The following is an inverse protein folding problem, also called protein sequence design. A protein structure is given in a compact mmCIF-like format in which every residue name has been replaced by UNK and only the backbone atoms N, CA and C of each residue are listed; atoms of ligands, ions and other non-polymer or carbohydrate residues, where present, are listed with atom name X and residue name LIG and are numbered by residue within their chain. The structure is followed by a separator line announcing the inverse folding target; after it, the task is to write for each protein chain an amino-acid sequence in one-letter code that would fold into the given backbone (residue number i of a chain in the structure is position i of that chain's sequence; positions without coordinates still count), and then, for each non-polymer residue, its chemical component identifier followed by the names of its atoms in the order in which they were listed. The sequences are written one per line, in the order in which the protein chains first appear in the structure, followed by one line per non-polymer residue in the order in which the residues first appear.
data_IF_018252425760
#
_entry.id   IF_018252425760
#
_cell.length_a   1.000
_cell.length_b   1.000
_cell.length_c   1.000
_cell.angle_alpha   90.00
_cell.angle_beta   90.00
_cell.angle_gamma   90.00
#
_symmetry.space_group_name_H-M   'P 1'
#
loop_
_entity.id
_entity.type
_entity.pdbx_description
1 polymer ?
#
# COMPACT_ATOMS: atom_id res chain seq x y z
N UNK A 1 -10.84 48.73 -12.47
CA UNK A 1 -12.32 47.59 -12.10
C UNK A 1 -13.53 47.28 -12.29
N UNK A 2 -13.20 46.40 -13.66
CA UNK A 2 -14.04 46.08 -14.51
C UNK A 2 -15.20 44.71 -13.93
N UNK A 3 -16.40 44.81 -13.43
CA UNK A 3 -16.75 43.98 -12.62
C UNK A 3 -17.45 43.15 -14.14
N UNK A 4 -16.75 41.87 -14.23
CA UNK A 4 -16.95 40.42 -14.71
C UNK A 4 -18.45 40.59 -14.60
N UNK A 5 -19.37 40.23 -15.45
CA UNK A 5 -20.88 40.16 -15.64
C UNK A 5 -20.80 38.65 -15.81
N UNK A 6 -20.96 37.66 -14.77
CA UNK A 6 -21.39 36.48 -15.11
C UNK A 6 -22.61 36.30 -15.35
N UNK A 7 -22.86 36.18 -16.84
CA UNK A 7 -23.62 35.82 -17.98
C UNK A 7 -24.88 34.32 -17.68
N UNK A 8 -25.97 34.63 -16.97
CA UNK A 8 -26.31 33.69 -16.54
C UNK A 8 -26.88 32.86 -17.29
N UNK A 9 -26.06 31.65 -17.94
CA UNK A 9 -26.56 30.49 -18.85
C UNK A 9 -27.93 30.23 -19.02
N UNK A 10 -28.92 30.47 -19.78
CA UNK A 10 -30.30 30.08 -20.29
C UNK A 10 -30.53 29.15 -20.07
N UNK A 11 -32.27 28.96 -19.30
CA UNK A 11 -32.72 27.39 -18.94
C UNK A 11 -32.86 26.90 -20.35
N UNK A 12 -32.33 25.74 -19.98
CA UNK A 12 -32.65 24.60 -21.17
C UNK A 12 -32.27 22.95 -21.00
N UNK A 13 -30.92 23.18 -19.86
CA UNK A 13 -30.50 21.71 -18.89
C UNK A 13 -31.34 21.33 -18.16
N UNK A 14 -31.96 20.50 -18.10
CA UNK A 14 -32.59 19.77 -16.95
C UNK A 14 -31.82 19.53 -15.51
N UNK A 15 -31.79 20.21 -14.51
CA UNK A 15 -30.92 19.89 -13.47
C UNK A 15 -31.40 18.19 -13.26
N UNK A 16 -30.47 17.41 -12.41
CA UNK A 16 -30.72 16.25 -12.32
C UNK A 16 -30.89 16.24 -11.24
N UNK A 17 -31.03 17.00 -10.18
CA UNK A 17 -31.65 16.70 -8.73
C UNK A 17 -33.09 17.07 -8.85
N UNK A 18 -33.38 17.83 -10.04
CA UNK A 18 -35.01 18.20 -10.34
C UNK A 18 -35.90 16.98 -10.83
N UNK A 19 -34.70 16.34 -11.77
CA UNK A 19 -35.86 15.30 -12.39
C UNK A 19 -35.81 13.54 -11.55
N UNK A 20 -34.63 13.68 -10.09
CA UNK A 20 -34.55 12.68 -9.77
C UNK A 20 -35.85 13.07 -8.33
N UNK A 21 -36.23 14.41 -8.12
CA UNK A 21 -37.03 14.61 -6.57
C UNK A 21 -38.26 14.66 -7.48
N UNK A 22 -38.51 14.62 -8.67
CA UNK A 22 -39.61 14.16 -9.54
C UNK A 22 -40.21 13.12 -9.68
N UNK A 23 -39.45 12.11 -9.89
CA UNK A 23 -39.29 10.81 -10.14
C UNK A 23 -39.58 10.38 -8.72
N UNK A 24 -39.05 10.92 -7.67
CA UNK A 24 -39.02 10.00 -6.18
C UNK A 24 -40.25 11.01 -5.53
N UNK A 25 -40.68 11.40 -6.18
CA UNK A 25 -41.94 12.92 -5.51
C UNK A 25 -41.43 12.92 -3.90
N UNK A 26 -39.89 13.21 -4.11
CA UNK A 26 -39.55 13.73 -2.80
C UNK A 26 -37.59 13.72 -3.14
N UNK A 27 -37.19 14.15 -1.86
CA UNK A 27 -35.84 13.96 -1.54
C UNK A 27 -34.63 12.79 -1.50
N UNK A 28 -34.33 12.31 -2.37
CA UNK A 28 -33.79 10.68 -1.98
C UNK A 28 -33.20 10.49 -0.32
N UNK A 29 -33.55 9.83 0.27
CA UNK A 29 -32.57 9.77 1.24
C UNK A 29 -31.08 9.18 1.12
N UNK A 30 -30.91 8.84 0.21
CA UNK A 30 -29.31 8.14 0.24
C UNK A 30 -28.83 8.02 -1.77
N UNK A 31 -27.61 8.40 -1.76
CA UNK A 31 -27.06 8.18 -2.97
C UNK A 31 -25.77 7.59 -2.98
N UNK A 32 -25.43 6.56 -3.85
CA UNK A 32 -24.42 6.15 -4.43
C UNK A 32 -23.52 6.49 -5.75
N UNK A 33 -22.41 7.19 -5.50
CA UNK A 33 -21.70 7.47 -6.65
C UNK A 33 -21.14 6.09 -6.85
N UNK A 34 -20.74 5.49 -8.63
CA UNK A 34 -19.97 4.88 -9.01
C UNK A 34 -18.88 5.24 -10.21
N UNK A 35 -18.08 4.97 -9.81
CA UNK A 35 -16.44 5.17 -11.01
C UNK A 35 -16.42 7.14 -10.59
N UNK A 36 -15.35 7.15 -11.06
CA UNK A 36 -14.55 9.35 -10.92
C UNK A 36 -16.13 10.04 -11.16
N UNK A 37 -16.61 9.61 -12.13
CA UNK A 37 -17.69 10.30 -12.94
C UNK A 37 -18.78 10.46 -11.82
N UNK A 38 -19.18 9.02 -12.08
CA UNK A 38 -20.45 9.03 -11.06
C UNK A 38 -20.43 9.64 -9.48
N UNK A 39 -18.70 9.60 -8.91
CA UNK A 39 -18.68 10.12 -7.35
C UNK A 39 -18.53 11.33 -7.59
N UNK A 40 -18.30 11.96 -8.57
CA UNK A 40 -18.18 13.83 -8.61
C UNK A 40 -19.85 14.12 -8.63
N UNK A 41 -21.20 13.51 -9.59
CA UNK A 41 -21.99 13.77 -10.10
C UNK A 41 -22.66 13.54 -8.67
N UNK A 42 -22.52 12.41 -7.69
CA UNK A 42 -22.77 11.98 -6.68
C UNK A 42 -22.79 13.16 -5.33
N UNK A 43 -21.21 13.50 -5.19
CA UNK A 43 -21.05 14.16 -4.29
C UNK A 43 -21.67 15.90 -4.50
N UNK A 44 -21.34 16.07 -5.62
CA UNK A 44 -22.29 17.31 -5.99
C UNK A 44 -23.88 17.36 -5.50
N UNK A 45 -24.53 16.47 -5.92
CA UNK A 45 -26.09 15.95 -5.80
C UNK A 45 -26.44 15.81 -3.87
N UNK A 46 -25.41 15.35 -3.30
CA UNK A 46 -25.42 15.14 -2.19
C UNK A 46 -25.29 16.49 -1.46
N UNK A 47 -24.28 17.40 -1.78
CA UNK A 47 -24.31 18.74 -1.19
C UNK A 47 -25.47 19.76 -1.38
N UNK A 48 -26.25 19.64 -2.98
CA UNK A 48 -27.14 20.21 -2.48
C UNK A 48 -28.38 19.72 -2.17
N UNK A 49 -28.22 18.71 -2.08
CA UNK A 49 -29.84 18.00 -1.82
C UNK A 49 -29.81 18.26 0.08
N UNK A 50 -28.32 17.95 0.48
CA UNK A 50 -28.43 17.49 2.03
C UNK A 50 -28.40 15.85 2.52
N UNK A 51 -28.00 14.66 1.43
CA UNK A 51 -28.65 13.44 1.59
C UNK A 51 -26.95 12.72 1.91
N UNK A 52 -27.22 11.79 2.28
CA UNK A 52 -26.00 10.76 2.25
C UNK A 52 -25.74 10.32 1.21
N UNK A 53 -24.21 10.38 1.41
CA UNK A 53 -23.02 9.61 0.24
C UNK A 53 -22.41 8.80 0.24
N UNK A 54 -22.87 7.63 -0.62
CA UNK A 54 -21.51 6.73 -0.60
C UNK A 54 -21.13 6.45 -1.92
N UNK A 55 -19.38 6.45 -1.75
CA UNK A 55 -18.79 5.80 -2.99
C UNK A 55 -18.15 4.86 -3.29
N UNK A 56 -18.29 4.20 -4.59
CA UNK A 56 -18.26 3.21 -4.84
C UNK A 56 -16.94 3.26 -6.03
N UNK A 57 -15.41 3.53 -6.23
CA UNK A 57 -14.67 3.73 -6.93
C UNK A 57 -14.97 2.86 -7.89
N UNK A 58 -14.95 1.55 -7.55
CA UNK A 58 -14.77 0.04 -9.00
C UNK A 58 -13.04 0.04 -8.90
N UNK A 59 -12.44 0.88 -9.30
CA UNK A 59 -11.24 1.19 -9.85
C UNK A 59 -10.15 2.47 -9.76
N UNK A 60 -9.26 2.58 -9.11
CA UNK A 60 -8.19 3.85 -9.38
C UNK A 60 -7.39 4.01 -10.30
N UNK A 61 -7.75 4.87 -11.62
CA UNK A 61 -6.61 4.59 -12.88
C UNK A 61 -5.68 4.61 -12.36
N UNK A 62 -4.80 5.38 -10.85
CA UNK A 62 -3.61 5.96 -10.82
C UNK A 62 -2.86 4.68 -10.65
N UNK A 63 -3.52 3.46 -9.51
CA UNK A 63 -2.86 2.64 -9.82
C UNK A 63 -3.20 1.33 -10.84
N UNK A 64 -3.51 1.90 -12.17
CA UNK A 64 -3.74 0.67 -12.99
C UNK A 64 -2.29 1.54 -14.24
N UNK A 65 -2.19 2.58 -14.20
CA UNK A 65 -0.85 3.51 -14.72
C UNK A 65 0.10 3.81 -13.54
N UNK A 66 1.36 3.23 -13.85
CA UNK A 66 2.32 3.42 -13.11
C UNK A 66 3.07 4.64 -13.44
N UNK A 67 3.47 5.83 -12.46
CA UNK A 67 4.03 7.13 -12.64
C UNK A 67 3.23 7.69 -13.04
N UNK A 68 1.70 7.90 -13.24
CA UNK A 68 0.92 8.38 -14.08
C UNK A 68 0.12 9.70 -13.26
N UNK A 69 0.91 9.93 -11.93
CA UNK A 69 0.39 11.13 -10.82
C UNK A 69 1.96 11.94 -10.92
N UNK A 70 3.10 11.56 -11.20
CA UNK A 70 4.05 12.32 -11.70
C UNK A 70 4.33 13.04 -12.77
N UNK A 71 4.23 11.87 -14.05
CA UNK A 71 4.03 12.40 -15.41
C UNK A 71 2.77 12.42 -16.12
N UNK A 72 1.55 12.98 -15.09
CA UNK A 72 0.28 13.12 -15.36
C UNK A 72 0.07 14.19 -16.97
N UNK A 73 1.47 15.31 -16.75
CA UNK A 73 1.19 16.03 -18.19
C UNK A 73 1.63 15.35 -19.67
N UNK A 74 1.93 14.19 -19.34
CA UNK A 74 2.10 13.06 -20.71
C UNK A 74 1.23 12.49 -21.35
N UNK A 75 0.22 12.07 -20.25
CA UNK A 75 -0.53 11.68 -20.48
C UNK A 75 -2.17 12.00 -20.38
N UNK A 76 -2.13 13.58 -20.30
CA UNK A 76 -3.40 14.48 -19.82
C UNK A 76 -3.93 14.85 -21.18
N UNK A 77 -3.30 14.90 -22.16
CA UNK A 77 -4.20 14.84 -23.96
C UNK A 77 -4.83 13.95 -24.06
N UNK A 78 -4.30 12.20 -23.50
CA UNK A 78 -5.12 11.14 -24.18
C UNK A 78 -6.38 11.04 -23.17
N UNK A 79 -5.60 10.75 -21.61
CA UNK A 79 -6.44 10.16 -20.70
C UNK A 79 -7.11 11.56 -19.50
N UNK A 80 -6.91 12.34 -19.40
CA UNK A 80 -7.32 13.94 -18.79
C UNK A 80 -6.97 13.42 -17.24
N UNK A 81 -5.71 12.58 -17.14
CA UNK A 81 -5.62 12.23 -15.36
C UNK A 81 -5.62 13.45 -14.68
N UNK A 82 -5.57 14.78 -14.90
CA UNK A 82 -5.52 15.94 -14.29
C UNK A 82 -7.00 15.82 -13.24
N UNK A 83 -7.74 16.00 -14.28
CA UNK A 83 -9.53 16.09 -14.13
C UNK A 83 -9.95 15.01 -13.29
N UNK A 84 -9.79 13.28 -13.60
CA UNK A 84 -9.85 12.49 -13.15
C UNK A 84 -9.48 12.00 -11.55
N UNK A 85 -7.92 12.29 -11.65
CA UNK A 85 -7.54 12.63 -9.96
C UNK A 85 -8.03 13.78 -9.48
N UNK A 86 -8.39 14.55 -9.61
CA UNK A 86 -9.12 16.02 -8.91
C UNK A 86 -10.27 15.05 -8.56
N UNK A 87 -10.91 14.77 -9.50
CA UNK A 87 -12.69 13.66 -9.35
C UNK A 87 -12.41 12.87 -8.33
N UNK A 88 -11.77 12.13 -8.00
CA UNK A 88 -11.05 10.71 -7.59
C UNK A 88 -10.93 11.72 -5.47
N UNK A 89 -10.10 12.53 -5.58
CA UNK A 89 -9.77 13.52 -4.51
C UNK A 89 -11.40 13.91 -3.86
N UNK A 90 -11.65 14.85 -4.62
CA UNK A 90 -12.91 15.59 -3.89
C UNK A 90 -14.20 14.41 -3.58
N UNK A 91 -14.44 13.95 -4.20
CA UNK A 91 -15.42 12.56 -4.55
C UNK A 91 -15.01 11.66 -2.68
N UNK A 92 -14.02 10.93 -2.78
CA UNK A 92 -13.40 10.25 -1.86
C UNK A 92 -13.42 11.07 -0.31
N UNK A 93 -13.11 12.36 -0.40
CA UNK A 93 -13.38 13.38 1.01
C UNK A 93 -14.92 13.95 0.78
N UNK A 94 -15.79 13.75 -0.24
CA UNK A 94 -16.86 14.40 0.21
C UNK A 94 -17.95 13.30 0.84
N UNK A 95 -17.40 12.25 0.85
CA UNK A 95 -18.45 10.71 0.95
C UNK A 95 -18.51 10.56 2.35
N UNK A 96 -19.21 10.32 2.99
CA UNK A 96 -19.97 9.70 4.25
C UNK A 96 -19.47 8.42 4.55
N UNK A 97 -18.84 7.53 3.90
CA UNK A 97 -18.57 6.23 3.69
C UNK A 97 -18.09 6.41 2.29
N UNK A 98 -17.06 5.11 1.85
CA UNK A 98 -16.61 4.03 1.33
C UNK A 98 -16.76 2.72 0.86
N UNK A 99 -17.29 2.25 -0.09
CA UNK A 99 -17.63 0.81 0.06
C UNK A 99 -16.34 0.41 -0.93
N UNK A 100 -15.85 -0.36 -1.02
CA UNK A 100 -14.34 -1.43 -1.71
C UNK A 100 -15.07 -3.00 -1.76
N UNK A 101 -14.80 -3.31 -3.39
CA UNK A 101 -14.87 -4.99 -2.85
C UNK A 101 -14.03 -6.19 -2.36
N UNK A 102 -13.14 -4.91 -2.06
CA UNK A 102 -11.69 -6.21 -1.55
C UNK A 102 -10.70 -5.01 0.00
N UNK A 103 -10.00 -5.83 1.11
CA UNK A 103 -9.61 -5.08 1.56
C UNK A 103 -8.12 -4.61 1.05
N UNK A 104 -7.73 -5.10 -0.52
CA UNK A 104 -6.23 -4.79 -0.82
C UNK A 104 -6.67 -3.85 -1.88
N UNK A 105 -7.93 -3.11 -2.29
CA UNK A 105 -8.16 -1.88 -2.57
C UNK A 105 -7.73 -0.47 -1.62
N UNK A 106 -7.92 -1.16 -0.69
CA UNK A 106 -7.82 0.15 0.65
C UNK A 106 -6.42 0.24 1.23
N UNK A 107 -5.51 -1.18 1.79
CA UNK A 107 -4.67 -1.35 2.06
C UNK A 107 -3.57 -1.93 1.25
N UNK A 108 -3.66 -2.49 0.17
CA UNK A 108 -3.03 -3.53 -0.47
C UNK A 108 -2.71 -4.93 -0.04
N UNK A 109 -1.50 -5.41 -0.26
CA UNK A 109 -1.11 -6.51 0.44
C UNK A 109 -0.77 -6.27 1.87
N UNK A 110 -1.35 -6.86 3.02
CA UNK A 110 -1.10 -6.76 4.02
C UNK A 110 -0.86 -5.18 5.18
N UNK A 111 -1.64 -5.64 6.18
CA UNK A 111 -1.99 -4.15 6.88
C UNK A 111 -1.21 -3.92 8.33
N UNK A 112 -0.91 -3.18 9.29
CA UNK A 112 -0.60 -3.13 10.19
C UNK A 112 -1.32 -2.88 11.53
N UNK A 113 -1.77 -3.80 11.44
CA UNK A 113 -3.43 -3.02 12.59
C UNK A 113 -2.81 -2.38 14.02
N UNK A 114 -1.51 -2.36 14.55
CA UNK A 114 -0.93 -1.80 15.71
C UNK A 114 -0.07 -1.31 15.46
N UNK A 115 0.48 0.26 14.52
CA UNK A 115 0.79 0.88 14.26
C UNK A 115 2.29 1.60 15.48
N UNK A 116 1.65 1.20 16.67
CA UNK A 116 2.55 1.73 17.84
C UNK A 116 3.53 0.58 17.80
N UNK A 117 3.87 -0.37 17.55
CA UNK A 117 5.05 -1.21 17.81
C UNK A 117 6.03 -1.40 16.83
N UNK A 118 6.81 -1.66 17.17
CA UNK A 118 8.38 -1.35 16.33
C UNK A 118 8.48 -2.13 14.87
N UNK A 119 9.03 -1.63 14.07
CA UNK A 119 8.83 -2.71 13.02
C UNK A 119 9.92 -3.20 12.98
N UNK A 120 9.96 -4.80 12.54
CA UNK A 120 11.21 -5.41 11.86
C UNK A 120 11.19 -5.49 10.47
N UNK A 121 11.93 -4.76 9.97
CA UNK A 121 12.23 -4.13 8.57
C UNK A 121 13.13 -4.99 7.77
N UNK A 122 13.02 -5.20 6.56
CA UNK A 122 13.77 -6.32 5.70
C UNK A 122 13.82 -5.47 4.08
N UNK A 123 14.80 -5.32 3.49
CA UNK A 123 14.77 -4.74 1.96
C UNK A 123 15.95 -5.88 1.06
N UNK A 124 15.24 -6.57 0.52
CA UNK A 124 16.54 -7.25 -0.68
C UNK A 124 15.57 -7.20 -1.61
N UNK A 125 16.12 -8.35 -3.21
CA UNK A 125 16.14 -8.77 -4.08
C UNK A 125 14.74 -9.98 -3.67
N UNK A 126 13.73 -10.35 -3.61
CA UNK A 126 12.82 -11.74 -3.70
C UNK A 126 13.82 -12.41 -4.63
N UNK A 127 15.02 -13.43 -3.89
CA UNK A 127 14.90 -14.52 -4.50
C UNK A 127 15.21 -15.67 -3.68
N UNK A 128 16.05 -16.74 -4.03
CA UNK A 128 16.22 -18.14 -2.72
C UNK A 128 18.06 -17.51 -1.97
N UNK A 129 18.36 -16.99 -2.70
CA UNK A 129 19.82 -16.39 -1.36
C UNK A 129 19.40 -15.29 -0.45
N UNK A 130 18.82 -14.72 -0.57
CA UNK A 130 18.02 -13.39 -0.06
C UNK A 130 17.07 -13.81 1.13
N UNK A 131 16.50 -15.43 1.11
CA UNK A 131 15.49 -16.08 1.46
C UNK A 131 14.60 -15.19 2.23
N UNK A 132 14.08 -14.17 1.71
CA UNK A 132 12.88 -13.19 2.47
C UNK A 132 12.01 -14.54 2.63
N UNK A 133 11.25 -15.40 2.19
CA UNK A 133 10.51 -16.13 2.74
C UNK A 133 10.64 -17.08 3.54
N UNK A 134 11.82 -17.48 3.84
CA UNK A 134 12.39 -18.01 5.37
C UNK A 134 12.37 -16.96 6.51
N UNK A 135 12.54 -15.40 5.90
CA UNK A 135 12.16 -14.50 7.33
C UNK A 135 10.71 -14.43 7.58
N UNK A 136 9.45 -14.40 7.14
CA UNK A 136 8.36 -14.42 6.81
C UNK A 136 8.03 -15.87 7.95
N UNK A 137 8.46 -16.67 6.92
CA UNK A 137 8.14 -18.08 7.54
C UNK A 137 8.41 -18.31 9.51
N UNK A 138 9.90 -17.75 9.84
CA UNK A 138 10.12 -17.68 11.12
C UNK A 138 9.22 -17.10 12.08
N UNK A 139 8.91 -15.42 11.40
CA UNK A 139 8.27 -14.59 12.23
C UNK A 139 7.22 -15.36 12.28
N UNK A 140 6.30 -15.93 11.09
CA UNK A 140 5.25 -16.40 11.91
C UNK A 140 4.97 -17.75 12.52
N UNK A 141 6.09 -18.38 12.72
CA UNK A 141 6.18 -19.57 13.44
C UNK A 141 6.08 -18.64 15.54
N UNK A 142 6.39 -18.10 15.17
CA UNK A 142 7.12 -16.87 17.10
C UNK A 142 6.12 -16.09 17.22
N UNK A 143 5.76 -16.71 18.16
CA UNK A 143 3.89 -15.94 18.28
C UNK A 143 4.71 -14.70 19.77
N UNK A 144 5.46 -14.94 20.19
CA UNK A 144 6.26 -13.51 21.13
C UNK A 144 6.80 -12.42 20.30
N UNK A 145 7.36 -12.98 18.68
CA UNK A 145 7.89 -12.21 18.07
C UNK A 145 6.79 -11.02 17.66
N UNK A 146 5.46 -11.72 16.90
CA UNK A 146 4.31 -11.61 16.66
C UNK A 146 3.46 -10.17 17.46
N UNK A 147 3.69 -10.78 18.51
CA UNK A 147 3.23 -9.65 19.87
C UNK A 147 3.91 -8.25 19.96
N UNK A 148 5.23 -8.24 19.67
CA UNK A 148 6.39 -7.59 20.38
C UNK A 148 6.19 -6.49 19.14
N UNK A 149 6.50 -6.85 17.45
CA UNK A 149 6.69 -6.51 16.34
C UNK A 149 5.80 -6.46 15.01
N UNK A 150 5.70 -5.95 14.59
CA UNK A 150 5.12 -5.67 13.28
C UNK A 150 6.72 -6.17 11.96
N UNK A 151 6.42 -6.76 11.43
CA UNK A 151 7.06 -7.38 9.92
C UNK A 151 6.94 -6.50 8.57
N UNK A 152 7.74 -5.70 8.45
CA UNK A 152 7.56 -5.49 7.09
C UNK A 152 8.78 -5.69 5.64
N UNK A 153 8.46 -6.08 5.09
CA UNK A 153 9.44 -6.81 4.10
C UNK A 153 9.00 -5.87 2.43
N UNK A 154 10.45 -5.13 2.18
CA UNK A 154 10.48 -4.80 0.56
C UNK A 154 11.29 -5.77 -0.56
N UNK A 155 10.71 -6.00 -1.04
CA UNK A 155 11.32 -7.42 -1.75
C UNK A 155 10.14 -7.76 -2.89
N UNK A 156 10.70 -7.83 -4.20
CA UNK A 156 10.31 -8.39 -5.55
C UNK A 156 9.19 -7.43 -5.97
N UNK A 157 8.48 -8.37 -6.63
CA UNK A 157 6.79 -7.93 -7.45
C UNK A 157 5.98 -8.84 -6.44
N UNK A 158 4.66 -8.03 -5.87
CA UNK A 158 3.87 -8.75 -5.00
C UNK A 158 2.79 -9.40 -6.06
N UNK A 159 2.54 -9.90 -7.54
CA UNK A 159 2.03 -10.07 -8.78
C UNK A 159 3.27 -11.40 -9.49
N UNK A 160 3.04 -11.95 -9.31
CA UNK A 160 3.21 -12.95 -10.60
C UNK A 160 3.49 -12.76 -11.76
N UNK A 161 2.43 -11.87 -12.28
CA UNK A 161 2.43 -11.61 -13.68
C UNK A 161 3.54 -10.54 -14.20
N UNK A 162 4.04 -9.75 -12.91
CA UNK A 162 4.93 -8.98 -13.23
C UNK A 162 6.34 -8.74 -13.00
N UNK A 163 6.54 -10.55 -13.13
CA UNK A 163 8.08 -10.92 -13.13
C UNK A 163 8.18 -12.28 -14.18
N UNK A 164 9.44 -11.85 -14.92
CA UNK A 164 9.66 -13.09 -15.76
C UNK A 164 10.63 -13.91 -15.42
N UNK A 165 11.48 -13.75 -13.98
CA UNK A 165 11.88 -14.43 -13.33
C UNK A 165 11.26 -15.79 -12.92
N UNK A 166 11.79 -17.13 -13.20
CA UNK A 166 11.34 -18.05 -12.74
C UNK A 166 11.10 -18.00 -10.65
N UNK A 167 12.60 -17.82 -10.39
CA UNK A 167 12.85 -17.95 -9.33
C UNK A 167 11.98 -16.38 -8.37
N UNK A 168 12.03 -15.47 -8.65
CA UNK A 168 11.26 -14.72 -8.37
C UNK A 168 9.84 -15.03 -8.01
N UNK A 169 9.21 -15.64 -9.58
CA UNK A 169 7.57 -16.21 -9.14
C UNK A 169 7.51 -17.22 -8.09
N UNK A 170 8.15 -18.04 -8.21
CA UNK A 170 7.93 -19.60 -7.20
C UNK A 170 8.64 -18.82 -5.47
N UNK A 171 9.33 -17.61 -5.38
CA UNK A 171 9.08 -17.00 -4.16
C UNK A 171 7.86 -16.22 -4.01
N UNK A 172 7.49 -15.47 -4.89
CA UNK A 172 6.33 -14.70 -4.66
C UNK A 172 4.73 -15.59 -4.37
N UNK A 173 4.67 -17.31 -5.00
CA UNK A 173 3.58 -18.09 -4.78
C UNK A 173 4.09 -18.42 -3.41
N UNK A 174 5.12 -18.76 -3.10
CA UNK A 174 5.51 -19.09 -1.59
C UNK A 174 5.26 -17.92 -0.47
N UNK A 175 5.59 -16.60 -1.15
CA UNK A 175 5.20 -15.44 -0.19
C UNK A 175 3.51 -15.24 0.09
N UNK A 176 2.77 -15.33 -0.80
CA UNK A 176 1.21 -15.63 -0.43
C UNK A 176 0.76 -16.88 0.04
N UNK A 177 1.51 -18.22 -0.03
CA UNK A 177 0.73 -19.33 0.74
C UNK A 177 1.28 -18.65 2.09
N UNK A 178 2.29 -18.32 2.67
CA UNK A 178 2.51 -18.34 3.75
C UNK A 178 1.61 -17.04 4.49
N UNK A 179 1.46 -15.76 4.01
CA UNK A 179 0.50 -15.14 4.29
C UNK A 179 -0.81 -14.84 4.70
N UNK A 180 -1.08 -16.72 3.93
CA UNK A 180 -2.49 -17.35 3.67
C UNK A 180 -2.34 -17.83 4.84
N UNK A 181 -1.74 -19.11 4.97
CA UNK A 181 -1.67 -20.16 5.70
C UNK A 181 -1.64 -19.43 7.48
N UNK A 182 -0.60 -18.60 7.85
CA UNK A 182 -0.31 -18.09 8.91
C UNK A 182 -1.24 -16.86 9.47
N UNK A 183 -2.09 -16.39 8.43
CA UNK A 183 -3.06 -15.46 8.43
C UNK A 183 -2.13 -14.17 9.11
N UNK A 184 -1.19 -13.34 8.28
CA UNK A 184 -0.39 -12.71 8.39
C UNK A 184 -0.49 -11.20 8.24
N UNK A 185 -1.78 -11.39 7.85
CA UNK A 185 -2.54 -9.86 6.92
C UNK A 185 -2.29 -8.31 8.24
N UNK A 186 -3.09 -9.03 9.38
CA UNK A 186 -2.53 -7.85 10.38
C UNK A 186 -1.13 -7.48 11.17
N UNK A 187 -0.35 -8.20 10.45
CA UNK A 187 1.00 -7.93 11.47
C UNK A 187 2.49 -7.71 10.42
N UNK A 188 1.97 -8.11 9.22
CA UNK A 188 2.73 -8.48 7.74
C UNK A 188 2.65 -7.42 6.92
N UNK A 189 3.60 -6.63 6.25
CA UNK A 189 3.04 -5.71 4.93
C UNK A 189 4.64 -6.16 4.14
N UNK A 190 3.90 -6.36 3.33
CA UNK A 190 4.76 -6.64 1.49
C UNK A 190 4.44 -5.87 0.60
N UNK A 191 5.67 -5.02 0.60
CA UNK A 191 5.89 -3.94 -0.38
C UNK A 191 6.98 -4.17 -1.56
N UNK A 192 6.41 -4.05 -2.74
CA UNK A 192 7.00 -4.24 -3.57
C UNK A 192 8.20 -3.75 -4.27
N UNK A 193 9.55 -3.99 -4.61
CA UNK A 193 10.55 -3.65 -4.51
C UNK A 193 10.21 -1.78 -5.12
N UNK A 194 11.11 -1.12 -4.63
CA UNK A 194 11.08 0.49 -4.67
C UNK A 194 12.49 1.10 -5.37
N UNK A 195 12.41 1.68 -6.66
CA UNK A 195 13.93 2.20 -7.23
C UNK A 195 13.98 2.96 -6.55
N UNK A 196 13.31 4.48 -6.10
CA UNK A 196 13.72 5.51 -5.78
C UNK A 196 14.79 5.43 -4.46
N UNK A 197 15.86 5.66 -4.63
CA UNK A 197 16.71 6.01 -3.74
C UNK A 197 16.69 7.15 -2.23
N UNK A 198 16.09 8.23 -2.67
CA UNK A 198 15.18 9.44 -1.67
C UNK A 198 14.20 8.81 -1.11
N UNK A 199 13.42 8.27 -0.97
CA UNK A 199 12.52 7.58 -1.06
C UNK A 199 12.50 6.78 -0.31
N UNK A 200 13.31 5.34 0.00
CA UNK A 200 13.94 4.39 0.04
C UNK A 200 15.02 5.15 2.13
N UNK A 201 15.82 6.14 1.40
CA UNK A 201 16.42 6.70 3.19
C UNK A 201 15.29 7.26 3.60
N UNK A 202 14.41 7.67 3.62
CA UNK A 202 13.23 8.51 4.37
C UNK A 202 12.56 7.14 4.74
N UNK A 203 12.22 5.86 4.07
CA UNK A 203 11.62 4.31 5.06
C UNK A 203 12.77 4.27 5.97
N UNK A 204 13.79 4.38 5.96
CA UNK A 204 14.79 3.97 6.19
C UNK A 204 14.62 4.48 7.83
N UNK A 205 14.83 6.22 7.94
CA UNK A 205 14.88 6.83 9.17
C UNK A 205 13.00 6.54 10.09
N UNK A 206 12.03 6.33 9.31
CA UNK A 206 10.99 5.96 10.00
C UNK A 206 11.36 4.57 10.57
N UNK A 207 11.59 3.62 9.77
CA UNK A 207 11.90 2.72 10.99
C UNK A 207 12.21 3.21 11.96
N UNK A 208 13.64 4.17 12.27
CA UNK A 208 14.25 4.36 13.30
C UNK A 208 13.55 5.14 14.20
N UNK A 209 12.52 5.66 13.84
CA UNK A 209 11.55 6.81 14.45
C UNK A 209 10.67 5.31 15.49
N UNK A 210 10.16 4.43 14.54
CA UNK A 210 9.36 3.07 15.06
C UNK A 210 9.72 2.35 16.32
N UNK A 211 11.20 3.27 16.73
CA UNK A 211 12.34 2.09 17.43
C UNK A 211 12.64 0.76 16.63
N UNK A 212 12.08 0.50 15.44
CA UNK A 212 12.44 -0.68 15.04
C UNK A 212 13.76 -1.09 14.55
N UNK A 213 14.06 -2.64 13.80
CA UNK A 213 15.38 -3.02 13.41
C UNK A 213 15.01 -3.44 12.28
N UNK A 214 16.57 -3.52 11.42
CA UNK A 214 16.67 -3.87 9.83
C UNK A 214 17.17 -5.64 10.47
N UNK A 215 16.69 -6.44 9.92
CA UNK A 215 17.09 -7.66 9.79
C UNK A 215 17.61 -7.87 8.48
N UNK A 216 18.68 -8.60 8.10
CA UNK A 216 18.76 -9.31 6.66
C UNK A 216 19.06 -10.62 7.09
N UNK A 217 18.47 -11.70 5.99
CA UNK A 217 19.00 -12.70 6.10
C UNK A 217 19.76 -13.21 4.50
N UNK A 218 20.46 -14.09 4.74
CA UNK A 218 20.92 -14.97 3.60
C UNK A 218 21.20 -16.10 3.80
N UNK A 219 21.30 -17.21 2.99
CA UNK A 219 21.18 -18.44 2.60
C UNK A 219 22.72 -18.64 1.70
N UNK A 220 23.96 -18.86 2.27
CA UNK A 220 25.36 -18.73 1.87
C UNK A 220 25.32 -20.18 2.02
N UNK A 221 26.08 -20.85 0.20
CA UNK A 221 26.14 -21.97 0.10
C UNK A 221 28.05 -22.39 0.20
N UNK A 222 28.25 -22.24 1.64
CA UNK A 222 29.39 -23.25 1.94
C UNK A 222 29.76 -24.04 2.38
N UNK A 223 29.91 -25.23 2.15
CA UNK A 223 30.20 -26.76 2.60
C UNK A 223 30.22 -26.71 4.03
N UNK A 224 31.08 -25.38 4.92
CA UNK A 224 31.30 -25.59 6.20
C UNK A 224 30.78 -25.12 7.09
N UNK A 225 29.09 -25.06 7.03
CA UNK A 225 27.94 -24.85 8.16
C UNK A 225 27.09 -25.67 7.82
N UNK A 226 27.63 -27.13 7.85
CA UNK A 226 26.74 -28.27 7.60
C UNK A 226 26.47 -28.99 9.18
N UNK A 227 28.10 -28.54 9.77
CA UNK A 227 28.09 -29.75 10.70
C UNK A 227 28.11 -29.10 12.02
N UNK A 228 28.04 -28.08 12.12
CA UNK A 228 28.50 -26.96 13.80
C UNK A 228 26.39 -26.79 13.76
N UNK A 229 25.40 -26.34 12.79
CA UNK A 229 23.84 -25.60 13.48
C UNK A 229 23.07 -26.39 12.69
N UNK A 230 23.21 -27.52 13.15
CA UNK A 230 21.74 -28.57 12.98
C UNK A 230 20.72 -27.23 14.14
N UNK A 231 20.24 -26.28 13.46
CA UNK A 231 19.29 -25.82 14.63
C UNK A 231 18.80 -24.66 14.64
N UNK A 232 20.18 -23.51 13.45
CA UNK A 232 20.15 -22.20 13.83
C UNK A 232 20.05 -21.51 12.26
N UNK A 233 19.45 -20.71 11.96
CA UNK A 233 19.66 -19.98 10.98
C UNK A 233 20.11 -18.48 10.92
N UNK A 234 21.57 -18.13 10.69
CA UNK A 234 22.35 -17.46 11.17
C UNK A 234 21.24 -16.08 10.63
N UNK A 235 20.48 -15.61 11.55
CA UNK A 235 20.16 -14.00 11.35
C UNK A 235 20.57 -12.67 11.78
N UNK A 236 20.85 -11.78 10.30
CA UNK A 236 22.31 -11.24 10.52
C UNK A 236 21.30 -9.99 10.95
N UNK A 237 20.85 -9.29 12.19
CA UNK A 237 19.99 -8.04 12.76
C UNK A 237 21.18 -7.00 12.66
N UNK A 238 20.97 -5.91 12.06
CA UNK A 238 21.47 -4.79 12.55
C UNK A 238 20.42 -3.71 13.24
N UNK A 239 20.85 -3.24 14.33
CA UNK A 239 20.20 -2.73 15.05
C UNK A 239 21.09 -1.29 14.98
N UNK A 240 20.22 -0.12 14.21
CA UNK A 240 20.67 0.86 14.01
C UNK A 240 20.47 2.02 15.34
N UNK A 241 21.22 2.52 16.00
CA UNK A 241 21.20 2.90 17.34
C UNK A 241 21.83 4.39 17.27
N UNK A 242 20.90 5.25 15.69
CA UNK A 242 21.25 6.60 15.64
C UNK A 242 22.15 7.81 15.85
N UNK A 243 23.60 6.82 16.13
CA UNK A 243 24.71 7.75 16.15
C UNK A 243 25.84 7.01 15.50
N UNK A 244 25.97 6.99 14.26
CA UNK A 244 27.16 7.24 13.70
C UNK A 244 27.16 7.19 11.67
N UNK A 245 28.01 7.97 11.38
CA UNK A 245 27.76 8.50 9.96
C UNK A 245 28.64 6.97 9.34
N UNK A 246 28.09 6.98 8.03
CA UNK A 246 28.46 6.27 6.61
C UNK A 246 29.46 5.23 7.04
N UNK A 247 29.79 4.61 7.41
CA UNK A 247 30.59 3.58 7.41
C UNK A 247 29.71 1.98 8.27
N UNK A 248 30.04 0.92 7.21
CA UNK A 248 29.35 -0.04 8.17
C UNK A 248 30.23 -0.67 8.83
N UNK A 249 29.96 -0.54 10.03
CA UNK A 249 30.53 -0.88 11.16
C UNK A 249 30.13 -2.19 11.66
N UNK A 250 31.26 -3.53 11.65
CA UNK A 250 31.23 -4.78 11.80
C UNK A 250 30.02 -5.24 13.41
N UNK A 251 29.33 -6.50 13.99
CA UNK A 251 29.29 -7.07 14.67
C UNK A 251 27.92 -5.80 16.03
N UNK A 252 27.33 -6.88 16.73
CA UNK A 252 27.22 -7.88 17.31
C UNK A 252 25.18 -8.70 17.03
N UNK A 253 25.91 -9.74 16.12
CA UNK A 253 25.04 -10.91 15.52
C UNK A 253 23.41 -11.20 16.57
N UNK A 254 22.29 -10.61 16.53
CA UNK A 254 21.43 -10.80 17.09
C UNK A 254 20.93 -11.81 16.35
N UNK A 255 20.93 -13.26 17.53
CA UNK A 255 20.21 -14.69 17.38
C UNK A 255 19.00 -14.06 18.46
N UNK A 256 18.25 -14.61 16.82
CA UNK A 256 16.95 -14.86 17.38
C UNK A 256 16.59 -15.78 18.05
N UNK A 257 17.09 -16.58 18.95
CA UNK A 257 16.58 -17.79 19.91
C UNK A 257 15.14 -17.73 20.17
N UNK A 258 14.38 -18.35 18.81
CA UNK A 258 13.38 -19.54 19.59
C UNK A 258 13.25 -20.26 20.54
#
# INVERSE_FOLDING_TARGET
MERVHIKKRSNTQKDAAGEIAAELQGTPDFIIGNYSDGNLVASLLSYKMGITHCNIAHALEKTKYPDSDIFWKNFDEKYHFSCQFTTDIIAMNNADFIITSTYQEIAGSGHLDDRSKPILFSMARLDRVKDITGLVEAFAKCAKLRELANLVVVAGYNDVKKSKDREEIAEIEKMHELIKTHKLFRQFRWISAQTNRARNGELYRYIVDTHGAFVQVYIYGSGLQSRLYRGFIPYLAYVWSGRCPATAAYVPTLILAC
#
